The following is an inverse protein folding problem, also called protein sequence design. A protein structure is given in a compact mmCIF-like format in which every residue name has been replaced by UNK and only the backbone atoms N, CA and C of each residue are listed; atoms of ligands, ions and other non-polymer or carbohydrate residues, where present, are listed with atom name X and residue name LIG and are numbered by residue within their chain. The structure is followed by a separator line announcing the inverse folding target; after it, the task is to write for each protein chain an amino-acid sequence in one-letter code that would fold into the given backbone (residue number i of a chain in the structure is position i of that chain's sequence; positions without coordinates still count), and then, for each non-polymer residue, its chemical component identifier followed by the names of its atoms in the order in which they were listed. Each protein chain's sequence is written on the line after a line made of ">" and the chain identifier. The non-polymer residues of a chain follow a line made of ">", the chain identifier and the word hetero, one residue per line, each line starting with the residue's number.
data_IF_176831052141
#
_entry.id   IF_176831052141
#
_cell.length_a   1.000
_cell.length_b   1.000
_cell.length_c   1.000
_cell.angle_alpha   90.00
_cell.angle_beta   90.00
_cell.angle_gamma   90.00
#
_symmetry.space_group_name_H-M   'P 1'
#
loop_
_entity.id
_entity.type
_entity.pdbx_description
1 polymer ?
#
# COMPACT_ATOMS: atom_id res chain seq x y z
N UNK A 1 -10.49 -6.07 14.96
CA UNK A 1 -10.97 -6.04 13.46
C UNK A 1 -9.99 -4.58 12.66
N UNK A 2 -10.60 -3.52 13.50
CA UNK A 2 -9.81 -2.37 13.14
C UNK A 2 -8.47 -1.97 13.86
N UNK A 3 -8.25 -2.80 14.43
CA UNK A 3 -6.73 -2.90 15.24
C UNK A 3 -6.07 -3.28 14.10
N UNK A 4 -6.74 -4.61 13.60
CA UNK A 4 -5.82 -5.73 12.92
C UNK A 4 -5.48 -5.03 11.82
N UNK A 5 -6.21 -4.13 10.89
CA UNK A 5 -6.27 -3.31 9.97
C UNK A 5 -5.10 -1.97 9.85
N UNK A 6 -5.25 -1.96 11.49
CA UNK A 6 -4.21 -0.86 11.63
C UNK A 6 -2.98 -1.45 11.94
N UNK A 7 -2.62 -2.75 12.25
CA UNK A 7 -1.32 -2.93 12.54
C UNK A 7 -1.25 -3.80 11.01
N UNK A 8 -1.78 -4.23 10.30
CA UNK A 8 -1.83 -4.52 8.67
C UNK A 8 -1.12 -3.11 8.08
N UNK A 9 -1.79 -1.99 8.21
CA UNK A 9 -1.07 -0.28 7.50
C UNK A 9 -0.02 -0.11 8.09
N UNK A 10 0.43 -0.27 9.23
CA UNK A 10 2.23 -0.51 9.74
C UNK A 10 3.17 -1.17 9.30
N UNK A 11 2.75 -2.26 8.60
CA UNK A 11 3.71 -3.07 7.46
C UNK A 11 3.60 -2.42 6.92
N UNK A 12 2.55 -2.20 5.69
CA UNK A 12 2.54 -1.92 4.42
C UNK A 12 3.53 -0.14 4.49
N UNK A 13 3.18 0.61 5.25
CA UNK A 13 3.39 1.57 5.58
C UNK A 13 5.14 1.48 5.51
N UNK A 14 5.34 0.65 6.68
CA UNK A 14 6.93 0.58 6.50
C UNK A 14 7.37 -0.11 5.43
N UNK A 15 6.75 -1.23 4.56
CA UNK A 15 7.67 -1.43 3.06
C UNK A 15 7.27 -0.28 2.21
N UNK A 16 6.40 0.52 2.16
CA UNK A 16 6.48 1.74 1.31
C UNK A 16 7.99 3.21 1.87
N UNK A 17 8.19 2.94 3.06
CA UNK A 17 8.92 3.56 3.07
C UNK A 17 10.53 3.84 3.12
N UNK A 18 10.89 2.13 3.09
CA UNK A 18 11.79 1.36 2.39
C UNK A 18 12.19 1.61 0.84
N UNK A 19 11.13 1.35 -0.05
CA UNK A 19 11.11 1.93 -1.25
C UNK A 19 11.12 3.37 -1.84
N UNK A 20 12.28 3.52 -2.84
CA UNK A 20 12.45 4.93 -3.71
C UNK A 20 11.88 5.19 -4.22
N UNK A 21 11.21 4.12 -5.07
CA UNK A 21 10.19 4.63 -6.14
C UNK A 21 8.59 3.95 -5.92
N UNK A 22 7.46 4.66 -6.73
CA UNK A 22 6.35 3.68 -6.31
C UNK A 22 6.23 2.56 -7.04
N UNK A 23 5.46 1.56 -6.45
CA UNK A 23 5.49 0.34 -6.26
C UNK A 23 4.37 -0.35 -6.96
N UNK A 24 4.37 -1.20 -7.41
CA UNK A 24 2.94 -1.48 -8.14
C UNK A 24 2.16 -2.80 -7.00
N UNK A 25 1.35 -2.87 -6.98
CA UNK A 25 0.19 -3.52 -5.73
C UNK A 25 0.38 -4.86 -5.84
N UNK A 26 0.95 -5.86 -7.04
CA UNK A 26 2.10 -6.78 -7.05
C UNK A 26 2.75 -7.30 -6.43
N UNK A 27 3.53 -5.96 -6.40
CA UNK A 27 4.81 -6.12 -5.78
C UNK A 27 4.52 -6.16 -3.90
N UNK A 28 3.63 -5.23 -3.38
CA UNK A 28 3.09 -5.28 -2.13
C UNK A 28 2.37 -6.92 -1.94
N UNK A 29 1.65 -7.30 -2.66
CA UNK A 29 1.53 -8.64 -2.28
C UNK A 29 2.54 -9.80 -2.09
N UNK A 30 2.95 -9.92 -3.28
CA UNK A 30 4.23 -10.74 -2.95
C UNK A 30 5.44 -10.54 -1.78
N UNK A 31 5.95 -8.94 -1.08
CA UNK A 31 6.42 -8.61 -0.13
C UNK A 31 6.33 -8.67 0.84
N UNK A 32 4.50 -8.55 1.33
CA UNK A 32 4.26 -8.89 2.51
C UNK A 32 3.23 -9.87 2.89
N UNK A 33 3.58 -10.13 3.95
CA UNK A 33 3.05 -11.75 4.74
C UNK A 33 1.55 -11.85 5.10
N UNK A 34 0.36 -10.93 3.99
CA UNK A 34 -0.76 -10.67 4.64
C UNK A 34 -1.76 -10.83 3.12
N UNK A 35 -3.06 -11.62 3.59
CA UNK A 35 -4.09 -11.61 3.18
C UNK A 35 -4.61 -10.21 1.99
N UNK A 36 -4.41 -10.89 0.95
CA UNK A 36 -5.22 -9.78 -0.36
C UNK A 36 -6.22 -9.12 0.13
N UNK A 37 -7.22 -9.02 1.05
CA UNK A 37 -7.94 -8.53 1.83
C UNK A 37 -7.35 -7.76 2.62
N UNK A 38 -6.60 -8.11 3.38
CA UNK A 38 -6.13 -7.14 4.51
C UNK A 38 -5.26 -5.93 3.82
N UNK A 39 -4.52 -6.59 2.93
CA UNK A 39 -3.76 -5.46 2.20
C UNK A 39 -4.50 -4.15 1.35
N UNK A 40 -5.31 -4.64 0.87
CA UNK A 40 -6.45 -3.71 0.85
C UNK A 40 -7.33 -2.56 1.65
N UNK A 41 -8.00 -3.37 2.92
CA UNK A 41 -8.28 -2.53 3.60
C UNK A 41 -7.03 -1.60 4.92
N UNK A 42 -5.46 -2.32 4.43
CA UNK A 42 -4.48 -1.24 4.88
C UNK A 42 -4.51 -0.43 4.22
N UNK A 43 -4.27 -0.44 2.72
CA UNK A 43 -4.17 0.36 1.51
C UNK A 43 -5.17 1.43 1.71
N UNK A 44 -6.23 1.73 2.13
CA UNK A 44 -7.44 2.15 2.68
C UNK A 44 -7.26 2.85 3.47
N UNK A 45 -6.99 2.34 4.90
CA UNK A 45 -6.90 2.91 5.64
C UNK A 45 -5.59 4.08 5.86
N UNK A 46 -4.63 3.52 4.84
CA UNK A 46 -3.43 4.58 4.47
C UNK A 46 -3.64 5.96 3.71
N UNK A 47 -4.41 5.29 2.79
CA UNK A 47 -5.56 6.56 1.77
C UNK A 47 -6.25 7.50 2.71
N UNK A 48 -7.15 7.06 3.44
CA UNK A 48 -8.09 7.32 4.58
C UNK A 48 -7.16 8.53 5.34
N UNK A 49 -6.05 8.43 5.43
CA UNK A 49 -5.12 9.52 6.36
C UNK A 49 -4.16 10.43 5.67
N UNK A 50 -4.58 10.01 4.21
CA UNK A 50 -3.68 10.68 3.18
C UNK A 50 -2.28 10.30 3.29
N UNK A 51 -1.92 9.35 3.93
CA UNK A 51 -0.41 8.82 3.95
C UNK A 51 -0.14 8.14 2.57
N UNK A 52 -0.60 7.85 1.57
CA UNK A 52 0.00 7.32 -0.23
C UNK A 52 -0.96 8.24 -1.12
N UNK A 53 0.23 7.64 -1.66
CA UNK A 53 -0.54 8.38 -3.62
C UNK A 53 -0.84 7.51 -4.29
N UNK A 54 -1.56 7.33 -4.75
CA UNK A 54 -2.07 6.21 -6.03
C UNK A 54 -1.58 6.81 -7.23
N UNK A 55 -0.53 6.46 -8.03
CA UNK A 55 -0.64 6.64 -9.78
C UNK A 55 -0.84 5.69 -10.35
N UNK A 56 -1.95 6.24 -11.48
CA UNK A 56 -2.18 5.49 -12.28
C UNK A 56 -1.66 5.56 -14.06
N UNK A 57 -0.46 5.04 -14.29
CA UNK A 57 0.20 5.92 -15.71
C UNK A 57 -0.56 5.26 -17.17
N UNK A 58 -0.85 6.25 -17.88
CA UNK A 58 -2.06 6.09 -19.01
C UNK A 58 -1.52 4.81 -19.65
N UNK A 59 -0.21 3.97 -19.91
CA UNK A 59 0.40 2.88 -20.67
C UNK A 59 0.11 1.72 -19.37
N UNK A 60 -0.01 1.98 -18.43
CA UNK A 60 0.13 0.80 -17.78
C UNK A 60 -1.44 0.31 -17.19
N UNK A 61 -1.84 -1.07 -17.47
CA UNK A 61 -2.86 -1.73 -16.32
C UNK A 61 -3.11 -1.80 -14.73
N UNK A 62 -1.80 -1.15 -14.05
CA UNK A 62 -2.01 -1.57 -12.87
C UNK A 62 -1.04 -0.09 -12.14
N UNK A 63 -1.49 0.29 -11.04
CA UNK A 63 -1.22 1.53 -10.68
C UNK A 63 -0.51 0.86 -9.35
N UNK A 64 0.40 2.00 -9.12
CA UNK A 64 1.44 2.35 -8.30
C UNK A 64 1.27 3.19 -7.05
N UNK A 65 1.65 2.80 -6.25
CA UNK A 65 1.62 3.23 -4.77
C UNK A 65 2.83 3.80 -4.18
N UNK A 66 3.32 4.65 -3.77
CA UNK A 66 3.89 5.64 -2.81
C UNK A 66 3.72 6.26 -1.52
N UNK A 67 4.32 6.41 -0.43
CA UNK A 67 3.68 7.34 0.60
C UNK A 67 4.06 8.75 0.03
N UNK A 68 2.94 9.59 0.16
CA UNK A 68 3.68 10.66 0.15
C UNK A 68 3.88 11.68 1.33
N UNK A 69 5.13 12.42 0.63
CA UNK A 69 5.83 12.81 1.34
C UNK A 69 5.98 14.91 1.12
#
# INVERSE_FOLDING_TARGET
>A
MIEDIGKSAGIIWTFLNEQTEPVTLSKIKNSVDLSATLIQMALGWLAREGNIIIEMPEDSFSYKISLKK
#
